data_IF_545459488487
#
_entry.id   IF_545459488487
#
_cell.length_a   1.000
_cell.length_b   1.000
_cell.length_c   1.000
_cell.angle_alpha   90.00
_cell.angle_beta   90.00
_cell.angle_gamma   90.00
#
_symmetry.space_group_name_H-M   'P 1'
#
loop_
_entity.id
_entity.type
_entity.pdbx_description
1 polymer ?
#
# COMPACT_ATOMS: atom_id res chain seq x y z
N UNK A 1 -30.13 25.61 24.65
CA UNK A 1 -29.63 24.85 25.38
C UNK A 1 -28.82 23.40 25.21
N UNK A 2 -27.27 24.18 24.47
CA UNK A 2 -26.58 23.40 23.78
C UNK A 2 -25.22 23.71 24.86
N UNK A 3 -25.23 24.44 25.77
CA UNK A 3 -24.26 24.66 26.59
C UNK A 3 -23.88 24.47 27.57
N UNK A 4 -24.54 23.37 28.43
CA UNK A 4 -24.81 22.85 29.51
C UNK A 4 -24.27 20.90 29.63
N UNK A 5 -23.84 20.81 28.14
CA UNK A 5 -23.39 19.59 28.52
C UNK A 5 -21.96 19.33 28.29
N UNK A 6 -21.34 20.46 28.27
CA UNK A 6 -19.68 20.29 28.66
C UNK A 6 -19.07 20.11 29.50
N UNK A 7 -19.91 20.33 31.00
CA UNK A 7 -19.14 20.71 32.10
C UNK A 7 -19.12 19.60 32.87
N UNK A 8 -20.05 18.52 32.76
CA UNK A 8 -20.33 17.14 33.41
C UNK A 8 -19.50 16.31 33.77
N UNK A 9 -18.15 15.99 32.10
CA UNK A 9 -17.43 15.16 32.01
C UNK A 9 -16.14 15.45 32.49
N UNK A 10 -15.75 16.81 32.95
CA UNK A 10 -14.76 17.48 33.32
C UNK A 10 -14.55 17.19 34.85
N UNK A 11 -15.44 16.48 35.95
CA UNK A 11 -15.36 16.25 37.44
C UNK A 11 -14.99 14.83 37.55
N UNK A 12 -15.15 13.76 36.63
CA UNK A 12 -14.84 12.46 37.03
C UNK A 12 -13.69 11.91 37.31
N UNK A 13 -12.66 12.52 36.73
CA UNK A 13 -11.21 12.22 36.55
C UNK A 13 -10.51 12.66 37.56
N UNK A 14 -10.51 13.16 38.96
CA UNK A 14 -9.69 13.66 40.23
C UNK A 14 -10.07 12.67 41.63
N UNK A 15 -10.47 11.54 41.24
CA UNK A 15 -10.24 10.90 42.57
C UNK A 15 -9.92 9.35 41.86
N UNK A 16 -8.48 9.05 41.69
CA UNK A 16 -8.00 7.85 41.90
C UNK A 16 -6.51 8.11 41.76
N UNK A 17 -5.80 8.81 42.95
CA UNK A 17 -4.34 8.98 43.39
C UNK A 17 -4.20 9.13 44.42
N UNK A 18 -4.17 7.95 45.42
CA UNK A 18 -3.70 7.20 46.56
C UNK A 18 -3.96 5.83 46.95
N UNK A 19 -3.11 4.84 46.27
CA UNK A 19 -2.84 3.77 47.06
C UNK A 19 -1.43 3.27 46.47
N UNK A 20 -0.64 3.07 47.57
CA UNK A 20 0.92 2.56 47.56
C UNK A 20 0.98 1.65 46.92
N UNK A 21 2.32 1.40 46.03
CA UNK A 21 3.02 -0.49 46.20
C UNK A 21 4.13 -0.30 45.11
N UNK A 22 5.19 -0.25 45.53
CA UNK A 22 6.68 -0.07 45.47
C UNK A 22 6.89 -1.30 44.19
N UNK A 23 7.30 -0.78 42.78
CA UNK A 23 7.49 -1.65 42.11
C UNK A 23 8.62 -0.96 40.89
N UNK A 24 9.98 -1.25 40.98
CA UNK A 24 11.08 -0.31 40.30
C UNK A 24 10.35 -0.70 38.61
N UNK A 25 9.75 0.20 38.15
CA UNK A 25 9.93 -0.17 36.53
C UNK A 25 9.90 1.60 36.14
N UNK A 26 11.17 0.88 34.95
CA UNK A 26 11.36 2.18 34.17
C UNK A 26 10.83 3.36 33.34
N UNK A 27 10.55 4.34 33.84
CA UNK A 27 9.73 5.09 33.25
C UNK A 27 10.36 5.77 32.00
N UNK A 28 10.78 5.26 30.86
CA UNK A 28 10.99 5.77 29.69
C UNK A 28 10.41 7.10 29.47
N UNK A 29 11.34 8.54 29.64
CA UNK A 29 11.33 9.31 29.55
C UNK A 29 10.42 10.21 28.08
N UNK A 30 9.64 11.03 27.85
CA UNK A 30 9.26 11.27 26.76
C UNK A 30 10.52 11.72 25.43
N UNK A 31 10.50 11.32 24.30
CA UNK A 31 12.38 11.23 23.37
C UNK A 31 12.72 13.16 23.63
N UNK A 32 13.46 13.31 23.73
CA UNK A 32 14.30 14.70 24.26
C UNK A 32 14.23 15.25 22.53
N UNK A 33 14.08 16.36 22.28
CA UNK A 33 14.15 17.09 21.00
C UNK A 33 15.92 16.70 20.59
N UNK A 34 16.20 16.37 19.70
CA UNK A 34 17.64 15.75 19.17
C UNK A 34 18.80 17.34 19.49
N UNK A 35 18.96 17.34 19.72
CA UNK A 35 20.48 18.10 19.86
C UNK A 35 20.72 17.90 18.12
N UNK A 36 20.59 19.00 17.09
CA UNK A 36 21.04 19.38 15.96
C UNK A 36 22.22 18.44 15.21
N UNK A 37 22.87 17.10 16.23
CA UNK A 37 23.73 16.17 15.78
C UNK A 37 23.26 14.80 15.79
N UNK A 38 21.90 14.47 15.83
CA UNK A 38 21.36 13.47 16.13
C UNK A 38 19.99 13.36 15.08
N UNK A 39 20.17 12.53 14.46
CA UNK A 39 18.75 12.55 13.63
C UNK A 39 17.63 11.20 14.46
N UNK A 40 16.64 11.12 14.27
CA UNK A 40 15.92 10.03 14.91
C UNK A 40 14.74 9.41 13.81
N UNK A 41 14.80 8.05 13.37
CA UNK A 41 14.19 7.58 12.85
C UNK A 41 12.80 6.82 12.89
N UNK A 42 11.55 6.63 12.65
CA UNK A 42 10.19 5.91 13.13
C UNK A 42 10.48 5.39 11.45
N UNK A 43 10.39 3.95 11.62
CA UNK A 43 9.54 3.03 10.86
C UNK A 43 8.96 1.96 11.44
N UNK A 44 7.68 0.83 10.72
CA UNK A 44 7.27 -0.27 11.14
C UNK A 44 8.59 -1.28 10.93
N UNK A 45 8.00 -1.65 12.58
CA UNK A 45 8.93 -2.89 12.62
C UNK A 45 8.41 -4.14 11.47
N UNK A 46 9.54 -4.81 11.40
CA UNK A 46 9.01 -5.95 10.31
C UNK A 46 10.20 -7.79 11.03
N UNK A 47 10.32 -8.22 10.15
CA UNK A 47 11.10 -9.42 10.53
C UNK A 47 12.23 -9.18 10.67
N UNK A 48 12.54 -10.20 11.79
CA UNK A 48 14.40 -10.00 11.99
C UNK A 48 15.18 -9.61 11.36
N UNK A 49 15.40 -10.12 9.44
CA UNK A 49 16.62 -9.99 8.47
C UNK A 49 16.09 -8.06 8.59
N UNK A 50 14.78 -7.78 8.61
CA UNK A 50 15.35 -6.38 8.10
C UNK A 50 15.67 -5.14 9.75
N UNK A 51 15.31 -5.54 10.92
CA UNK A 51 15.64 -5.44 11.98
C UNK A 51 17.60 -5.44 12.03
N UNK A 52 17.72 -6.29 11.75
CA UNK A 52 19.08 -6.89 11.33
C UNK A 52 20.06 -5.60 9.97
N UNK A 53 19.18 -5.94 9.20
CA UNK A 53 19.66 -4.91 8.42
C UNK A 53 19.67 -3.15 8.87
N UNK A 54 18.67 -2.75 9.31
CA UNK A 54 18.50 -1.73 10.12
C UNK A 54 20.00 -1.33 10.96
N UNK A 55 20.01 -2.49 11.88
CA UNK A 55 21.36 -2.11 12.77
C UNK A 55 22.58 -1.68 12.43
N UNK A 56 22.72 -3.10 10.78
CA UNK A 56 24.34 -2.79 10.34
C UNK A 56 24.45 -1.50 9.46
N UNK A 57 23.34 -1.27 9.31
CA UNK A 57 23.08 0.40 7.96
C UNK A 57 23.43 1.47 9.04
N UNK A 58 22.71 1.32 9.98
CA UNK A 58 23.07 2.57 11.07
C UNK A 58 24.40 2.72 11.81
N UNK A 59 24.86 1.32 11.92
CA UNK A 59 26.48 1.43 12.32
C UNK A 59 27.22 1.58 11.12
N UNK A 60 27.37 1.45 10.27
CA UNK A 60 27.79 2.22 8.54
C UNK A 60 27.68 3.35 8.95
N UNK A 61 26.57 4.12 8.68
CA UNK A 61 26.27 5.60 8.57
C UNK A 61 27.06 5.92 10.09
N UNK A 62 27.01 5.70 10.44
CA UNK A 62 27.18 6.29 12.24
C UNK A 62 28.88 6.35 12.09
N UNK A 63 29.72 5.38 11.63
CA UNK A 63 30.83 5.32 11.72
C UNK A 63 31.43 6.03 10.84
N UNK A 64 30.91 6.34 9.63
CA UNK A 64 31.48 7.22 9.01
C UNK A 64 31.08 9.31 9.36
N UNK A 65 30.32 9.31 10.11
CA UNK A 65 29.27 10.18 10.27
C UNK A 65 29.51 10.75 11.68
N UNK A 66 30.69 10.77 12.52
CA UNK A 66 30.96 10.56 13.73
C UNK A 66 30.03 12.40 14.28
N UNK A 67 29.77 13.21 13.35
CA UNK A 67 29.48 14.61 13.29
C UNK A 67 27.67 14.40 13.52
N UNK A 68 27.17 13.35 12.45
CA UNK A 68 25.84 13.22 12.86
C UNK A 68 25.26 11.67 12.78
N UNK A 69 25.02 11.63 13.94
CA UNK A 69 24.33 10.03 14.52
C UNK A 69 22.75 10.01 13.88
N UNK A 70 22.73 8.85 13.66
CA UNK A 70 21.14 8.35 12.86
C UNK A 70 20.86 7.49 14.26
N UNK A 71 19.62 7.16 14.95
CA UNK A 71 18.79 6.42 15.67
C UNK A 71 17.46 6.18 15.40
N UNK A 72 17.02 5.20 15.50
CA UNK A 72 15.90 4.47 14.80
C UNK A 72 14.54 3.62 16.40
N UNK A 73 13.75 3.58 16.18
CA UNK A 73 12.77 3.43 16.42
C UNK A 73 11.73 2.24 15.91
N UNK A 74 12.04 1.34 16.47
CA UNK A 74 11.04 0.59 15.06
C UNK A 74 9.30 0.48 15.66
N UNK A 75 8.14 0.88 14.75
CA UNK A 75 7.30 1.07 15.48
C UNK A 75 6.42 -0.58 15.71
N UNK A 76 5.74 -1.24 16.38
CA UNK A 76 4.86 -1.93 15.82
C UNK A 76 3.63 -1.78 15.51
N UNK A 77 3.72 -2.62 14.57
CA UNK A 77 2.25 -3.17 13.23
C UNK A 77 1.29 -4.36 13.46
N UNK A 78 1.39 -4.39 14.99
CA UNK A 78 0.54 -5.99 15.20
C UNK A 78 -0.90 -5.52 14.87
N UNK A 79 -1.03 -4.06 15.09
CA UNK A 79 -2.19 -3.50 14.84
C UNK A 79 -2.17 -2.85 13.43
N UNK A 80 -2.44 -3.12 12.44
CA UNK A 80 -2.45 -2.58 10.98
C UNK A 80 -2.69 -0.89 10.96
N UNK A 81 -3.51 0.02 11.88
CA UNK A 81 -3.44 1.49 12.50
C UNK A 81 -2.49 1.67 13.33
N UNK A 82 -1.63 0.98 13.95
CA UNK A 82 -0.71 1.19 15.46
C UNK A 82 0.09 2.17 14.79
N UNK A 83 1.11 2.02 13.96
CA UNK A 83 2.01 2.91 13.33
C UNK A 83 1.60 4.31 12.91
N UNK A 84 -0.11 4.26 12.19
CA UNK A 84 -0.39 5.43 11.83
C UNK A 84 -1.06 6.64 12.49
N UNK A 85 -1.77 6.00 13.77
CA UNK A 85 -2.33 6.76 14.78
C UNK A 85 -0.87 6.74 15.73
N UNK A 86 -0.20 6.34 15.87
CA UNK A 86 1.50 7.09 16.50
C UNK A 86 1.54 8.27 16.00
N UNK A 87 1.92 8.12 14.08
CA UNK A 87 2.42 9.54 13.23
C UNK A 87 1.30 10.75 13.70
N UNK A 88 -0.31 10.08 13.50
CA UNK A 88 -1.29 11.11 14.02
C UNK A 88 -1.22 11.81 15.27
N UNK A 89 -0.67 11.26 16.15
CA UNK A 89 -0.72 11.63 17.78
C UNK A 89 0.10 12.61 17.35
N UNK A 90 1.58 12.28 17.12
CA UNK A 90 3.18 12.82 17.00
C UNK A 90 2.39 13.98 16.50
N UNK A 91 1.74 14.18 15.14
CA UNK A 91 1.58 15.74 14.13
C UNK A 91 0.87 16.39 15.23
N UNK A 92 -0.02 16.21 16.04
CA UNK A 92 -0.61 16.65 17.08
C UNK A 92 -0.47 17.27 18.23
N UNK A 93 0.67 16.52 19.22
CA UNK A 93 1.79 16.66 19.83
C UNK A 93 2.86 17.71 19.54
N UNK A 94 3.17 18.21 18.42
CA UNK A 94 4.31 17.75 17.71
C UNK A 94 5.55 17.73 18.14
N UNK A 95 5.54 16.40 18.01
CA UNK A 95 6.75 15.27 18.61
C UNK A 95 6.80 14.34 17.74
N UNK A 96 6.67 14.60 16.50
CA UNK A 96 7.20 13.59 15.15
C UNK A 96 9.17 13.55 15.61
N UNK A 97 9.03 12.13 14.89
CA UNK A 97 10.70 12.33 14.71
C UNK A 97 11.18 12.95 13.55
N UNK A 98 13.14 13.10 12.97
CA UNK A 98 13.06 13.65 12.49
C UNK A 98 12.99 13.34 10.75
N UNK A 99 13.23 12.16 10.91
CA UNK A 99 12.65 11.17 9.67
C UNK A 99 11.34 10.23 10.27
N UNK A 100 10.14 10.35 9.00
CA UNK A 100 9.34 8.69 9.53
C UNK A 100 8.55 8.49 7.87
N UNK A 101 8.57 7.05 8.08
CA UNK A 101 7.99 6.67 7.19
C UNK A 101 6.73 6.56 6.99
N UNK A 102 6.25 7.17 5.52
CA UNK A 102 5.01 6.83 5.14
C UNK A 102 4.07 5.85 4.06
N UNK A 103 2.90 5.42 4.12
CA UNK A 103 2.26 5.08 3.13
C UNK A 103 2.15 5.83 1.62
N UNK A 104 2.91 5.58 0.75
CA UNK A 104 2.73 6.11 -0.39
C UNK A 104 1.78 7.10 -1.14
N UNK A 105 0.24 6.89 -1.01
CA UNK A 105 -0.78 7.79 -1.18
C UNK A 105 -0.79 8.68 -0.02
N UNK A 106 -0.37 8.81 1.09
CA UNK A 106 -0.55 9.87 2.13
C UNK A 106 0.50 10.84 2.22
N UNK A 107 1.52 10.38 1.22
CA UNK A 107 2.37 11.85 0.92
C UNK A 107 1.92 13.63 0.31
N UNK A 108 1.00 13.11 -0.41
CA UNK A 108 0.11 14.14 -0.69
C UNK A 108 -1.00 14.63 0.34
N UNK A 109 -0.88 14.28 1.44
CA UNK A 109 -1.52 14.71 2.75
C UNK A 109 -0.65 15.33 3.58
N UNK A 110 0.27 14.76 3.89
CA UNK A 110 1.35 15.51 4.89
C UNK A 110 2.43 16.93 4.10
N UNK A 111 2.33 16.35 2.99
CA UNK A 111 2.84 18.05 2.44
C UNK A 111 1.80 19.06 2.05
N UNK A 112 0.52 18.75 1.83
CA UNK A 112 -0.23 19.99 1.58
C UNK A 112 -0.76 20.57 3.16
N UNK A 113 -0.46 19.62 4.46
CA UNK A 113 -0.59 20.25 5.32
C UNK A 113 0.67 20.48 6.42
N UNK A 114 1.82 20.65 5.37
CA UNK A 114 2.70 20.83 5.81
C UNK A 114 3.61 19.96 6.84
N UNK A 115 3.54 18.86 6.80
CA UNK A 115 3.99 18.45 8.24
C UNK A 115 5.69 17.25 7.62
N UNK A 116 5.52 17.30 6.53
CA UNK A 116 7.09 16.81 6.08
C UNK A 116 7.30 18.14 4.87
N UNK A 117 9.04 18.18 4.56
CA UNK A 117 9.72 19.14 4.19
C UNK A 117 9.70 18.34 2.36
N UNK A 118 10.26 19.28 2.00
CA UNK A 118 10.36 18.93 0.46
C UNK A 118 11.60 18.54 0.27
N UNK A 119 12.15 17.37 -0.32
CA UNK A 119 13.51 16.44 -0.99
C UNK A 119 13.92 17.31 -1.93
N UNK A 120 13.38 17.72 -3.09
CA UNK A 120 14.19 18.08 -4.64
C UNK A 120 15.54 18.05 -4.51
N UNK A 121 16.29 19.04 -3.82
CA UNK A 121 17.50 19.89 -4.04
C UNK A 121 18.64 18.42 -3.51
N UNK A 122 18.34 16.93 -2.34
CA UNK A 122 19.23 16.39 -2.25
C UNK A 122 18.71 15.07 -2.79
N UNK A 123 17.82 14.89 -3.63
CA UNK A 123 18.32 14.18 -5.33
C UNK A 123 18.08 14.65 -6.51
N UNK A 124 19.45 14.39 -7.62
CA UNK A 124 19.94 15.00 -8.90
C UNK A 124 18.31 14.24 -9.77
N UNK A 125 17.89 15.26 -11.00
CA UNK A 125 17.50 14.91 -11.96
C UNK A 125 17.99 13.17 -12.31
N UNK A 126 19.64 12.56 -12.43
CA UNK A 126 19.73 11.41 -13.22
C UNK A 126 19.44 10.64 -11.89
N UNK A 127 19.97 10.36 -10.49
CA UNK A 127 19.22 10.09 -9.47
C UNK A 127 17.78 9.73 -9.60
N UNK A 128 16.86 10.16 -9.48
CA UNK A 128 15.45 10.26 -9.75
C UNK A 128 15.14 9.41 -11.35
N UNK A 129 15.95 9.29 -12.22
CA UNK A 129 15.46 8.82 -13.20
C UNK A 129 16.14 7.21 -13.27
N UNK A 130 16.55 6.76 -12.12
CA UNK A 130 16.93 5.78 -11.76
C UNK A 130 16.17 4.92 -10.78
N UNK A 131 15.02 5.77 -10.18
CA UNK A 131 13.79 4.86 -9.92
C UNK A 131 12.49 5.09 -10.14
N UNK A 132 12.48 4.08 -10.03
CA UNK A 132 10.77 3.62 -10.78
C UNK A 132 9.74 4.73 -10.86
N UNK A 133 9.53 5.33 -12.11
CA UNK A 133 8.77 6.17 -11.99
C UNK A 133 6.99 6.71 -11.35
N UNK A 134 6.65 5.15 -11.34
CA UNK A 134 5.46 5.54 -10.13
C UNK A 134 5.57 5.44 -9.07
N UNK A 135 7.23 5.32 -8.53
CA UNK A 135 7.59 6.01 -7.21
C UNK A 135 7.97 7.41 -7.19
N UNK A 136 8.58 7.90 -7.74
CA UNK A 136 8.79 9.35 -8.22
C UNK A 136 7.92 9.98 -8.14
N UNK A 137 6.59 9.88 -8.64
CA UNK A 137 5.39 9.92 -8.58
C UNK A 137 4.20 10.08 -7.43
N UNK A 138 4.56 8.99 -7.10
CA UNK A 138 3.95 8.67 -5.63
C UNK A 138 4.33 9.76 -4.34
N UNK A 139 5.50 9.96 -4.66
CA UNK A 139 6.27 11.00 -3.81
C UNK A 139 6.53 12.21 -4.18
N UNK A 140 5.81 12.59 -4.63
CA UNK A 140 6.20 14.46 -5.21
C UNK A 140 4.15 14.93 -5.67
N UNK A 141 4.34 15.85 -4.67
CA UNK A 141 3.36 16.67 -4.44
C UNK A 141 3.72 18.16 -4.98
N UNK A 142 2.66 18.69 -5.74
CA UNK A 142 3.50 20.35 -6.72
C UNK A 142 4.34 20.23 -7.28
N UNK A 143 4.68 19.68 -7.78
CA UNK A 143 6.31 19.21 -8.64
C UNK A 143 7.23 19.08 -7.53
N UNK A 144 7.47 19.19 -6.10
CA UNK A 144 8.15 18.85 -5.77
C UNK A 144 8.27 17.20 -4.82
N UNK A 145 9.18 16.65 -4.71
CA UNK A 145 9.65 15.74 -3.65
C UNK A 145 9.54 15.55 -2.59
N UNK A 146 8.93 14.94 -1.83
CA UNK A 146 8.71 14.62 -0.19
C UNK A 146 8.83 13.70 0.41
N UNK A 147 9.03 12.19 -0.16
CA UNK A 147 9.26 11.44 0.37
C UNK A 147 9.99 10.72 -0.84
N UNK A 148 10.83 9.27 -0.27
CA UNK A 148 11.49 9.08 -1.52
C UNK A 148 11.33 7.38 -0.38
N UNK A 149 10.93 5.75 -1.54
CA UNK A 149 11.21 4.26 -1.38
C UNK A 149 12.61 4.12 -1.50
N UNK A 150 12.73 2.84 -1.03
CA UNK A 150 13.69 1.97 -1.31
C UNK A 150 12.94 0.77 -2.02
N UNK A 151 12.11 0.48 -1.75
CA UNK A 151 11.21 -0.70 -2.36
C UNK A 151 10.03 -0.27 -3.08
N UNK A 152 8.95 -1.57 -3.65
CA UNK A 152 8.25 -0.98 -3.94
C UNK A 152 7.26 -2.69 -3.82
N UNK A 153 5.66 -2.50 -3.77
CA UNK A 153 4.94 -3.55 -3.96
C UNK A 153 4.29 -3.73 -4.98
N UNK A 154 3.38 -4.73 -5.55
CA UNK A 154 2.65 -4.80 -6.48
C UNK A 154 1.48 -6.26 -6.46
N UNK A 155 0.92 -6.13 -6.92
CA UNK A 155 -0.19 -7.35 -6.86
C UNK A 155 -0.27 -7.81 -8.68
N UNK A 156 -0.61 -8.70 -7.90
CA UNK A 156 -0.44 -9.98 -9.24
C UNK A 156 -1.53 -11.18 -9.58
N UNK A 157 -1.73 -11.73 -10.44
CA UNK A 157 -2.48 -13.32 -10.23
C UNK A 157 -1.76 -14.61 -10.10
N UNK A 158 -1.94 -14.82 -8.41
CA UNK A 158 -1.53 -16.06 -8.13
C UNK A 158 -2.28 -17.35 -8.23
N UNK A 159 -1.94 -18.76 -9.00
CA UNK A 159 -3.19 -19.72 -9.41
C UNK A 159 -2.32 -21.04 -9.17
N UNK A 160 -3.43 -21.96 -8.34
CA UNK A 160 -3.02 -23.03 -7.83
C UNK A 160 -2.93 -24.09 -9.26
N UNK A 161 -1.86 -24.55 -9.89
CA UNK A 161 -1.78 -25.24 -10.80
C UNK A 161 -2.14 -26.45 -10.69
N UNK A 162 -2.38 -27.19 -10.09
CA UNK A 162 -2.77 -28.56 -9.49
C UNK A 162 -4.71 -28.80 -9.69
N UNK A 163 -4.50 -27.26 -8.69
CA UNK A 163 -6.22 -27.34 -8.76
C UNK A 163 -6.91 -27.18 -10.01
N UNK A 164 -6.12 -25.84 -11.06
CA UNK A 164 -6.32 -25.45 -12.19
C UNK A 164 -6.85 -26.57 -13.13
N UNK A 165 -5.29 -27.68 -13.28
CA UNK A 165 -5.52 -29.05 -13.78
C UNK A 165 -6.98 -29.76 -13.12
N UNK A 166 -6.99 -30.00 -11.73
CA UNK A 166 -8.62 -30.37 -11.71
C UNK A 166 -9.62 -30.11 -12.47
N UNK A 167 -9.46 -29.16 -12.22
CA UNK A 167 -10.83 -28.55 -12.89
C UNK A 167 -10.96 -28.34 -14.55
N UNK A 168 -10.06 -28.85 -15.19
CA UNK A 168 -9.40 -29.38 -16.66
C UNK A 168 -9.39 -27.52 -17.34
N UNK A 169 -8.70 -26.70 -16.81
CA UNK A 169 -8.23 -25.53 -17.18
C UNK A 169 -6.82 -26.01 -17.91
N UNK A 170 -6.30 -25.37 -18.89
CA UNK A 170 -5.58 -25.29 -19.49
C UNK A 170 -4.46 -23.97 -18.99
N UNK A 171 -3.36 -24.75 -17.93
CA UNK A 171 -2.64 -24.40 -17.21
C UNK A 171 -1.14 -23.83 -17.69
N UNK A 172 -1.11 -24.89 -19.09
CA UNK A 172 0.58 -23.93 -20.27
C UNK A 172 -0.39 -22.64 -20.97
N UNK A 173 -1.82 -22.69 -21.29
CA UNK A 173 -1.94 -20.88 -21.79
C UNK A 173 -1.55 -20.02 -20.75
N UNK A 174 -2.11 -20.20 -19.62
CA UNK A 174 -1.67 -19.37 -18.33
C UNK A 174 -0.25 -18.92 -18.09
N UNK A 175 0.41 -19.93 -18.03
CA UNK A 175 2.03 -19.65 -17.98
C UNK A 175 2.40 -19.04 -19.43
N UNK A 176 1.98 -19.33 -19.73
CA UNK A 176 2.69 -18.35 -21.68
C UNK A 176 1.92 -17.27 -21.58
N UNK A 177 1.40 -16.60 -20.60
CA UNK A 177 0.92 -15.19 -20.61
C UNK A 177 2.19 -14.10 -20.38
N UNK A 178 2.15 -13.18 -20.75
CA UNK A 178 2.52 -11.90 -20.92
C UNK A 178 2.45 -10.36 -20.80
N UNK A 179 3.16 -9.52 -20.10
CA UNK A 179 2.51 -7.99 -19.75
C UNK A 179 2.12 -7.73 -20.97
N UNK A 180 2.40 -8.41 -22.04
CA UNK A 180 1.76 -7.77 -23.42
C UNK A 180 0.07 -8.51 -24.06
N UNK A 181 0.12 -9.09 -23.25
CA UNK A 181 -0.91 -10.33 -23.58
C UNK A 181 -1.02 -11.49 -21.73
N UNK A 182 -1.91 -10.38 -20.82
CA UNK A 182 -1.98 -10.88 -19.62
C UNK A 182 -4.07 -11.50 -20.19
N UNK A 183 -4.16 -12.21 -18.73
CA UNK A 183 -5.16 -12.66 -18.70
C UNK A 183 -6.94 -12.04 -18.22
N UNK A 184 -7.74 -11.45 -19.55
CA UNK A 184 -8.90 -10.88 -19.38
C UNK A 184 -9.58 -10.89 -18.52
N UNK A 185 -10.48 -9.95 -17.81
CA UNK A 185 -11.55 -10.02 -16.72
C UNK A 185 -12.62 -11.25 -17.32
N UNK A 186 -12.87 -11.24 -18.48
CA UNK A 186 -13.69 -12.81 -19.03
C UNK A 186 -12.76 -14.13 -19.25
N UNK A 187 -11.87 -14.17 -19.02
CA UNK A 187 -11.33 -15.35 -18.86
C UNK A 187 -11.08 -16.06 -17.50
N UNK A 188 -11.03 -15.06 -16.66
CA UNK A 188 -10.72 -15.07 -14.77
C UNK A 188 -11.84 -15.41 -14.68
N UNK A 189 -12.94 -14.87 -15.02
CA UNK A 189 -14.23 -15.15 -14.90
C UNK A 189 -14.83 -16.70 -14.95
N UNK A 190 -14.33 -17.17 -16.25
CA UNK A 190 -14.37 -18.42 -16.71
C UNK A 190 -13.63 -19.28 -15.87
N UNK A 191 -12.44 -19.09 -15.30
CA UNK A 191 -11.95 -20.08 -14.85
C UNK A 191 -12.19 -20.19 -13.29
N UNK A 192 -12.77 -18.71 -12.78
CA UNK A 192 -13.06 -19.19 -11.42
C UNK A 192 -14.47 -19.54 -11.40
N UNK A 193 -15.70 -19.41 -12.63
CA UNK A 193 -16.69 -20.58 -12.76
C UNK A 193 -16.68 -21.92 -12.53
N UNK A 194 -15.38 -22.37 -13.88
CA UNK A 194 -14.91 -23.56 -13.46
C UNK A 194 -14.54 -23.97 -12.24
N UNK A 195 -13.66 -23.65 -11.70
CA UNK A 195 -12.71 -23.95 -10.42
C UNK A 195 -14.05 -23.81 -9.21
N UNK A 196 -15.39 -22.68 -9.13
CA UNK A 196 -15.94 -22.84 -8.31
C UNK A 196 -16.12 -24.57 -7.53
N UNK A 197 -16.91 -24.60 -6.50
CA UNK A 197 -17.29 -25.62 -5.94
C UNK A 197 -17.89 -25.59 -4.43
N UNK A 198 -18.70 -26.39 -4.15
CA UNK A 198 -19.66 -26.29 -3.10
C UNK A 198 -18.66 -25.93 -1.29
N UNK A 199 -17.13 -26.50 -1.45
CA UNK A 199 -16.21 -26.05 -0.49
C UNK A 199 -15.79 -24.83 -0.72
N UNK A 200 -15.41 -24.12 -2.29
CA UNK A 200 -14.20 -23.59 -2.16
C UNK A 200 -14.61 -22.43 -3.27
N UNK A 201 -14.19 -21.06 -3.28
CA UNK A 201 -14.36 -19.92 -4.57
C UNK A 201 -13.27 -20.38 -5.32
N UNK A 202 -13.68 -20.06 -6.71
CA UNK A 202 -12.35 -19.97 -7.70
C UNK A 202 -11.45 -19.22 -7.78
N UNK A 203 -11.92 -18.03 -7.37
CA UNK A 203 -10.83 -17.20 -7.32
C UNK A 203 -11.19 -16.47 -5.88
N UNK A 204 -9.42 -15.83 -5.66
CA UNK A 204 -9.88 -14.55 -4.35
C UNK A 204 -9.33 -13.41 -4.31
N UNK A 205 -10.12 -12.55 -4.65
CA UNK A 205 -9.78 -10.91 -4.63
C UNK A 205 -10.26 -10.07 -3.94
N UNK A 206 -10.88 -10.51 -2.51
CA UNK A 206 -10.54 -9.45 -1.28
C UNK A 206 -9.27 -9.81 -0.76
N UNK A 207 -8.52 -8.60 -0.51
CA UNK A 207 -7.34 -8.69 0.76
C UNK A 207 -7.65 -8.45 1.96
N UNK A 208 -8.56 -7.59 2.34
CA UNK A 208 -8.88 -7.02 3.43
C UNK A 208 -10.09 -6.19 3.43
N UNK A 209 -11.04 -6.04 4.22
CA UNK A 209 -12.41 -4.55 3.78
C UNK A 209 -11.28 -3.22 4.48
N UNK A 210 -10.18 -3.13 4.03
CA UNK A 210 -9.37 -1.93 4.23
C UNK A 210 -8.96 -0.87 2.63
N UNK A 211 -7.48 -0.63 3.51
CA UNK A 211 -6.95 0.00 1.89
C UNK A 211 -6.39 -1.25 1.38
N UNK A 212 -6.56 -2.72 1.59
CA UNK A 212 -6.27 -3.42 0.64
C UNK A 212 -6.95 -3.71 -0.68
N UNK A 213 -8.20 -2.70 -0.77
CA UNK A 213 -9.83 -2.51 -1.76
C UNK A 213 -9.17 -1.60 -2.70
N UNK A 214 -8.72 -0.60 -2.24
CA UNK A 214 -8.26 0.17 -3.03
C UNK A 214 -6.95 0.37 -3.83
N UNK A 215 -6.56 -0.08 -2.94
CA UNK A 215 -4.94 -0.58 -3.55
C UNK A 215 -4.98 -1.75 -4.55
N UNK A 216 -5.74 -2.92 -4.45
CA UNK A 216 -5.89 -3.67 -5.35
C UNK A 216 -6.56 -3.83 -6.30
N UNK A 217 -7.50 -3.44 -6.15
CA UNK A 217 -8.59 -3.12 -7.45
C UNK A 217 -8.92 -1.59 -8.44
N UNK A 218 -7.74 -1.08 -7.58
CA UNK A 218 -7.63 0.50 -8.75
C UNK A 218 -7.37 0.19 -9.89
N UNK A 219 -6.34 -1.22 -10.43
CA UNK A 219 -5.77 -1.65 -11.39
C UNK A 219 -6.81 -2.23 -12.52
N UNK A 220 -8.10 -2.36 -12.18
CA UNK A 220 -8.97 -2.64 -12.64
C UNK A 220 -10.08 -1.82 -13.17
N UNK A 221 -9.96 -0.47 -12.69
CA UNK A 221 -10.79 0.39 -13.06
C UNK A 221 -9.99 1.26 -13.95
N UNK A 222 -8.44 1.36 -13.89
CA UNK A 222 -7.72 1.79 -14.62
C UNK A 222 -7.28 1.18 -15.99
N UNK A 223 -7.27 0.03 -15.84
CA UNK A 223 -7.61 -0.90 -17.34
C UNK A 223 -8.67 -0.77 -17.81
N UNK A 224 -10.23 -0.36 -17.38
CA UNK A 224 -10.89 -0.01 -18.19
C UNK A 224 -10.75 1.54 -18.47
N UNK A 225 -10.00 2.10 -18.18
CA UNK A 225 -9.86 3.60 -19.01
C UNK A 225 -10.15 4.65 -18.29
N UNK A 226 -10.41 4.34 -16.64
CA UNK A 226 -10.72 5.18 -15.30
C UNK A 226 -10.15 5.20 -14.53
N UNK A 227 -10.11 6.28 -13.82
CA UNK A 227 -9.03 6.05 -12.59
C UNK A 227 -9.81 6.61 -11.22
N UNK A 228 -9.60 6.64 -9.86
CA UNK A 228 -10.86 6.86 -8.96
C UNK A 228 -10.48 8.69 -8.94
N UNK A 229 -9.65 9.46 -9.37
CA UNK A 229 -9.67 10.62 -9.36
C UNK A 229 -9.26 11.50 -10.48
N UNK A 230 -9.44 12.73 -10.47
CA UNK A 230 -8.67 13.07 -11.61
C UNK A 230 -7.06 13.34 -11.04
N UNK A 231 -6.27 13.44 -12.52
CA UNK A 231 -5.28 13.20 -12.51
C UNK A 231 -3.84 14.53 -11.42
N UNK A 232 -5.18 15.64 -11.11
CA UNK A 232 -5.08 16.71 -10.88
C UNK A 232 -5.26 16.50 -9.03
N UNK A 233 -5.80 15.38 -8.99
CA UNK A 233 -5.97 15.10 -7.17
C UNK A 233 -7.11 15.50 -6.75
N UNK A 234 -7.76 16.78 -7.33
CA UNK A 234 -8.85 17.85 -7.02
C UNK A 234 -10.09 17.30 -7.57
N UNK A 235 -10.76 15.62 -7.98
CA UNK A 235 -12.47 15.82 -8.34
C UNK A 235 -11.96 14.08 -8.22
N UNK A 236 -13.26 13.59 -7.59
CA UNK A 236 -14.01 11.77 -7.40
C UNK A 236 -14.93 11.97 -8.38
N UNK A 237 -15.70 13.19 -8.75
CA UNK A 237 -17.07 13.25 -9.40
C UNK A 237 -16.31 13.07 -11.00
N UNK A 238 -17.29 11.93 -11.54
CA UNK A 238 -16.89 11.45 -12.77
C UNK A 238 -16.22 10.98 -12.75
N UNK A 239 -15.12 10.60 -11.88
CA UNK A 239 -14.30 9.45 -12.14
C UNK A 239 -14.67 7.90 -11.09
N UNK A 240 -15.08 8.07 -10.28
CA UNK A 240 -15.26 6.79 -8.48
C UNK A 240 -16.46 6.18 -9.67
N UNK A 241 -17.31 7.82 -9.99
CA UNK A 241 -18.85 7.03 -9.96
C UNK A 241 -19.21 7.78 -11.66
N UNK A 242 -17.70 7.12 -12.40
CA UNK A 242 -17.99 7.41 -13.91
C UNK A 242 -18.82 5.85 -14.48
N UNK A 243 -19.62 5.88 -15.68
CA UNK A 243 -19.97 4.64 -16.23
C UNK A 243 -18.87 3.56 -16.61
N UNK A 244 -17.70 3.52 -16.45
CA UNK A 244 -16.38 2.88 -16.66
C UNK A 244 -16.38 1.90 -14.99
N UNK A 245 -16.58 3.11 -14.29
CA UNK A 245 -16.43 2.86 -12.55
C UNK A 245 -17.57 1.50 -12.16
N UNK A 246 -18.98 2.31 -12.71
CA UNK A 246 -19.68 1.28 -12.00
C UNK A 246 -19.83 0.15 -12.97
N UNK A 247 -19.28 -0.15 -14.42
CA UNK A 247 -19.88 -1.35 -15.00
C UNK A 247 -17.97 -2.17 -14.30
N UNK A 248 -16.61 -1.31 -14.08
CA UNK A 248 -16.11 -2.66 -12.86
C UNK A 248 -16.40 -3.40 -11.87
N UNK A 249 -17.41 -2.05 -11.31
CA UNK A 249 -17.72 -2.47 -10.46
C UNK A 249 -19.02 -3.40 -10.31
N UNK A 250 -19.83 -3.58 -11.23
CA UNK A 250 -20.67 -4.63 -11.49
C UNK A 250 -19.97 -6.29 -11.70
N UNK A 251 -18.87 -6.03 -12.40
CA UNK A 251 -17.91 -7.17 -13.01
C UNK A 251 -17.35 -7.49 -11.49
N UNK A 252 -17.06 -7.11 -10.76
CA UNK A 252 -16.65 -7.74 -9.37
C UNK A 252 -17.90 -8.13 -8.78
N UNK A 253 -18.57 -7.54 -8.18
CA UNK A 253 -20.00 -7.59 -7.55
C UNK A 253 -20.66 -8.99 -8.36
N UNK A 254 -21.28 -9.19 -9.84
CA UNK A 254 -21.17 -10.50 -10.50
C UNK A 254 -20.43 -11.41 -10.34
N UNK A 255 -19.15 -11.36 -10.16
CA UNK A 255 -18.41 -13.10 -9.23
C UNK A 255 -18.76 -13.16 -8.11
N UNK A 256 -18.66 -12.32 -7.26
CA UNK A 256 -19.46 -12.47 -5.77
C UNK A 256 -20.86 -12.91 -5.75
N UNK A 257 -21.73 -12.18 -6.78
CA UNK A 257 -23.24 -12.76 -6.69
C UNK A 257 -23.66 -14.33 -7.42
N UNK A 258 -22.34 -14.67 -8.08
CA UNK A 258 -22.28 -16.34 -8.88
C UNK A 258 -21.74 -16.82 -7.43
N UNK A 259 -21.38 -16.56 -6.39
CA UNK A 259 -20.32 -17.40 -5.44
C UNK A 259 -19.19 -17.86 -6.52
N UNK A 260 -18.38 -17.07 -7.49
CA UNK A 260 -17.68 -17.43 -8.32
C UNK A 260 -15.65 -16.84 -7.25
N UNK A 261 -15.97 -15.49 -6.20
CA UNK A 261 -15.21 -15.06 -5.78
C UNK A 261 -16.16 -15.15 -4.50
N UNK A 262 -14.73 -14.42 -3.48
CA UNK A 262 -14.57 -14.44 -1.88
C UNK A 262 -15.60 -13.09 -1.65
N UNK A 263 -16.32 -13.03 -0.73
CA UNK A 263 -16.57 -11.94 -0.15
C UNK A 263 -15.97 -11.17 1.26
N UNK A 264 -15.00 -11.92 1.85
CA UNK A 264 -14.78 -11.63 2.96
C UNK A 264 -13.26 -12.43 2.93
N UNK A 265 -12.25 -11.26 3.26
CA UNK A 265 -10.47 -12.09 3.52
C UNK A 265 -11.16 -13.42 3.98
N UNK A 266 -10.00 -14.30 3.72
CA UNK A 266 -10.25 -15.15 3.86
C UNK A 266 -8.70 -16.16 4.34
N UNK A 267 -8.20 -15.63 5.79
CA UNK A 267 -6.74 -15.78 5.80
C UNK A 267 -6.32 -17.06 5.10
N UNK A 268 -4.82 -17.54 4.74
CA UNK A 268 -3.81 -18.41 4.63
C UNK A 268 -4.49 -19.46 2.69
N UNK A 269 -5.91 -18.79 2.32
CA UNK A 269 -6.98 -19.62 1.71
C UNK A 269 -6.15 -20.14 0.41
N UNK A 270 -5.39 -19.60 -0.02
CA UNK A 270 -4.55 -19.74 -1.38
C UNK A 270 -3.29 -20.93 -0.88
N UNK A 271 -2.63 -20.38 0.43
CA UNK A 271 -1.68 -21.28 0.81
C UNK A 271 -1.92 -22.54 1.60
N UNK A 272 -3.40 -22.56 1.80
CA UNK A 272 -3.50 -23.45 2.09
C UNK A 272 -4.17 -24.76 0.52
N UNK A 273 -3.86 -23.90 -0.52
CA UNK A 273 -5.04 -24.78 -1.63
C UNK A 273 -6.14 -24.58 -1.45
N UNK A 274 -6.83 -23.44 -0.90
CA UNK A 274 -8.55 -24.03 -1.00
C UNK A 274 -8.83 -22.68 -2.35
N UNK A 275 -8.38 -22.06 -3.08
CA UNK A 275 -8.63 -21.50 -3.94
C UNK A 275 -8.21 -21.77 -5.39
N UNK A 276 -8.32 -21.92 -6.09
CA UNK A 276 -7.91 -21.79 -7.73
C UNK A 276 -6.61 -20.65 -7.97
N UNK A 277 -7.99 -19.11 -7.86
CA UNK A 277 -6.84 -17.89 -8.24
C UNK A 277 -6.96 -17.63 -7.00
N UNK A 278 -5.49 -15.84 -7.07
CA UNK A 278 -5.86 -15.12 -6.12
C UNK A 278 -4.98 -13.75 -6.59
N UNK A 279 -5.48 -12.61 -6.10
CA UNK A 279 -5.13 -11.47 -6.33
C UNK A 279 -3.98 -11.31 -5.02
N UNK A 280 -2.57 -11.59 -5.61
CA UNK A 280 -1.93 -11.45 -4.19
C UNK A 280 -1.03 -10.43 -4.38
N UNK A 281 -0.32 -10.01 -3.79
CA UNK A 281 0.95 -9.23 -3.33
C UNK A 281 2.36 -10.09 -4.02
N UNK A 282 2.86 -8.84 -3.90
CA UNK A 282 4.55 -9.22 -3.83
C UNK A 282 5.59 -10.19 -3.38
N UNK A 283 4.83 -10.11 -1.63
CA UNK A 283 4.76 -10.44 -0.25
C UNK A 283 4.94 -11.63 -0.24
N UNK A 284 3.41 -12.04 -1.01
CA UNK A 284 2.79 -13.64 -0.87
C UNK A 284 4.03 -14.73 -1.56
N UNK A 285 4.92 -14.19 -2.43
CA UNK A 285 6.30 -15.26 -3.04
C UNK A 285 7.06 -15.83 -1.88
N UNK A 286 7.85 -15.09 -0.93
CA UNK A 286 7.95 -15.99 0.01
C UNK A 286 7.36 -16.62 1.09
N UNK A 287 5.75 -16.72 1.47
CA UNK A 287 5.35 -17.29 2.31
C UNK A 287 5.07 -18.56 1.39
N UNK A 288 4.39 -18.42 -0.11
CA UNK A 288 4.45 -19.85 -0.69
C UNK A 288 5.61 -20.44 -1.00
N UNK A 289 6.10 -20.10 -1.32
CA UNK A 289 7.73 -21.05 -1.18
C UNK A 289 8.47 -21.73 -0.29
N UNK A 290 7.55 -20.43 0.82
CA UNK A 290 8.22 -21.36 2.53
C UNK A 290 7.03 -22.34 2.53
N UNK A 291 5.80 -22.78 2.01
CA UNK A 291 4.85 -23.28 2.48
C UNK A 291 4.07 -23.48 1.64
N UNK A 292 3.79 -23.72 0.84
CA UNK A 292 3.12 -24.49 -0.51
C UNK A 292 2.95 -25.84 -0.21
N UNK A 293 2.00 -26.42 -0.55
CA UNK A 293 1.94 -27.97 -0.36
C UNK A 293 1.95 -28.31 -1.98
N UNK A 294 1.92 -27.52 -2.91
CA UNK A 294 0.97 -27.60 -4.09
C UNK A 294 2.00 -26.88 -5.09
N UNK A 295 2.09 -27.06 -6.45
CA UNK A 295 2.43 -26.56 -7.15
C UNK A 295 2.06 -25.20 -8.20
N UNK A 296 2.31 -24.12 -7.64
CA UNK A 296 1.79 -22.78 -7.79
C UNK A 296 2.70 -21.67 -9.17
N UNK A 297 1.92 -20.72 -9.36
CA UNK A 297 2.56 -19.96 -10.47
C UNK A 297 1.91 -18.71 -9.70
N UNK A 298 2.45 -17.44 -10.39
CA UNK A 298 1.81 -16.38 -10.72
C UNK A 298 2.00 -15.76 -11.99
N UNK A 299 0.80 -15.10 -12.68
CA UNK A 299 0.84 -13.95 -14.27
C UNK A 299 0.14 -12.48 -13.97
N UNK A 300 0.86 -11.92 -14.92
CA UNK A 300 0.37 -10.52 -14.42
C UNK A 300 -1.02 -10.44 -14.01
N UNK A 301 -1.73 -9.25 -13.59
CA UNK A 301 -2.83 -8.74 -13.71
C UNK A 301 -3.67 -8.69 -14.47
N UNK A 302 -5.23 -9.04 -14.37
CA UNK A 302 -5.95 -8.96 -15.09
C UNK A 302 -6.35 -7.78 -15.78
N UNK A 303 -7.14 -8.01 -17.18
CA UNK A 303 -7.13 -6.54 -17.96
C UNK A 303 -8.85 -6.41 -18.52
N UNK A 304 -9.25 -5.14 -18.25
CA UNK A 304 -10.27 -5.06 -18.98
C UNK A 304 -10.60 -5.93 -20.70
N UNK A 305 -11.48 -6.39 -21.12
CA UNK A 305 -11.39 -6.93 -22.44
C UNK A 305 -11.70 -5.66 -23.65
N UNK A 306 -12.11 -4.75 -23.40
CA UNK A 306 -12.38 -4.22 -24.06
C UNK A 306 -11.30 -3.08 -24.28
N UNK A 307 -10.28 -2.55 -23.19
CA UNK A 307 -8.98 -2.15 -23.59
C UNK A 307 -8.00 -2.76 -23.63
N UNK A 308 -8.05 -3.85 -23.18
CA UNK A 308 -6.52 -4.90 -22.99
C UNK A 308 -5.05 -4.34 -22.58
N UNK A 309 -6.00 -2.75 -21.89
CA UNK A 309 -4.68 -1.91 -21.13
C UNK A 309 -4.14 -2.63 -19.75
N UNK A 310 -2.56 -2.76 -20.02
CA UNK A 310 -1.97 -3.74 -18.35
C UNK A 310 -1.61 -2.39 -17.66
N UNK A 311 -2.28 -3.11 -16.24
CA UNK A 311 -2.08 -1.97 -15.25
C UNK A 311 -1.97 -2.99 -14.18
N UNK A 312 -0.32 -2.27 -12.98
CA UNK A 312 -0.59 -3.06 -12.08
C UNK A 312 -0.57 -2.07 -10.68
N UNK A 313 -0.45 -2.12 -9.78
CA UNK A 313 -0.85 -1.30 -8.31
C UNK A 313 0.43 -0.95 -7.69
N UNK A 314 1.16 -0.08 -7.37
CA UNK A 314 2.37 0.28 -6.78
C UNK A 314 2.04 0.57 -5.32
N UNK A 315 2.94 0.95 -4.61
CA UNK A 315 2.76 1.71 -3.01
C UNK A 315 3.52 0.66 -2.13
N UNK A 316 4.76 1.51 -1.39
CA UNK A 316 5.06 1.16 0.04
C UNK A 316 5.66 2.48 0.66
N UNK A 317 6.08 1.85 1.76
CA UNK A 317 6.32 2.62 2.90
C UNK A 317 7.80 3.67 2.32
N UNK A 318 7.53 5.11 2.39
CA UNK A 318 8.12 6.09 2.13
C UNK A 318 8.63 6.90 2.91
N UNK A 319 9.96 7.10 2.75
CA UNK A 319 10.94 8.13 3.87
C UNK A 319 10.69 9.44 3.57
N UNK A 320 10.27 10.15 4.43
CA UNK A 320 9.85 11.52 4.65
C UNK A 320 10.49 12.70 5.74
N UNK A 321 11.29 13.41 5.80
CA UNK A 321 11.69 14.75 6.55
C UNK A 321 10.73 15.38 7.08
N UNK A 322 10.40 15.38 8.34
CA UNK A 322 9.44 15.95 9.53
C UNK A 322 9.29 17.44 8.99
N UNK A 323 8.77 18.47 8.99
CA UNK A 323 8.82 19.94 9.67
C UNK A 323 9.59 20.27 10.87
N UNK A 324 9.27 19.31 11.77
CA UNK A 324 10.29 19.82 13.10
C UNK A 324 11.43 18.84 13.04
N UNK A 325 12.25 18.25 12.11
CA UNK A 325 13.68 18.30 12.19
C UNK A 325 14.17 19.43 12.27
N UNK A 326 14.99 19.67 13.31
CA UNK A 326 16.24 20.67 13.14
C UNK A 326 17.59 20.86 12.08
N UNK A 327 17.67 19.57 11.50
CA UNK A 327 18.98 19.43 10.87
C UNK A 327 18.45 18.64 9.44
N UNK A 328 17.44 19.63 8.80
CA UNK A 328 17.55 19.34 7.38
C UNK A 328 17.84 18.60 6.27
N UNK A 329 18.83 19.41 6.77
CA UNK A 329 20.05 19.18 5.56
C UNK A 329 20.79 17.83 5.49
N UNK A 330 20.95 17.31 6.69
CA UNK A 330 21.75 16.52 7.28
C UNK A 330 20.67 15.01 7.25
N UNK A 331 19.38 15.37 7.64
CA UNK A 331 18.02 14.25 7.15
C UNK A 331 18.19 13.98 5.56
N UNK A 332 18.10 15.35 4.78
CA UNK A 332 18.20 14.72 3.27
C UNK A 332 19.52 14.13 2.94
N UNK A 333 20.69 14.15 2.74
CA UNK A 333 21.80 14.03 2.84
C UNK A 333 21.83 12.39 3.09
N UNK A 334 21.54 12.26 4.35
CA UNK A 334 21.27 10.64 5.07
C UNK A 334 20.22 9.64 4.03
N UNK A 335 19.09 10.08 3.65
CA UNK A 335 18.21 9.76 3.29
C UNK A 335 18.95 9.66 1.38
N UNK A 336 19.48 10.85 1.03
CA UNK A 336 19.95 10.47 -0.04
C UNK A 336 21.05 8.87 -0.05
N UNK A 337 22.11 9.04 0.81
CA UNK A 337 22.67 7.96 1.33
C UNK A 337 21.86 6.84 1.59
N UNK A 338 20.74 6.50 1.98
CA UNK A 338 19.95 5.44 2.14
C UNK A 338 19.50 4.91 1.09
N UNK A 339 19.54 5.59 0.22
CA UNK A 339 18.60 5.33 -1.44
C UNK A 339 19.83 5.47 -2.22
N UNK A 340 21.27 5.11 -1.76
CA UNK A 340 22.25 4.33 -2.45
C UNK A 340 21.18 3.15 -3.41
N UNK A 341 22.50 3.21 -4.64
CA UNK A 341 21.94 1.75 -5.20
C UNK A 341 22.50 0.38 -4.88
N UNK A 342 23.37 0.52 -4.00
CA UNK A 342 24.05 -0.28 -2.73
C UNK A 342 22.87 -1.02 -1.68
N UNK A 343 22.90 0.29 -0.91
CA UNK A 343 21.52 0.19 0.29
C UNK A 343 20.10 -0.27 -0.09
N UNK A 344 19.82 0.03 -1.21
CA UNK A 344 18.45 -0.23 -1.96
C UNK A 344 18.59 -1.24 -2.10
N UNK A 345 19.47 -1.89 -3.07
CA UNK A 345 19.27 -3.83 -3.42
C UNK A 345 20.06 -4.26 -2.24
N UNK A 346 20.42 -4.18 -1.11
CA UNK A 346 20.41 -5.40 0.35
C UNK A 346 19.29 -4.21 1.21
N UNK A 347 18.34 -3.56 1.15
CA UNK A 347 16.78 -3.65 1.45
C UNK A 347 16.14 -4.33 1.10
N UNK A 348 16.15 -4.02 -0.46
CA UNK A 348 14.85 -5.23 -1.08
C UNK A 348 15.09 -6.46 -1.06
N UNK A 349 16.48 -6.74 -0.66
CA UNK A 349 16.88 -8.43 -0.77
C UNK A 349 16.34 -8.56 0.91
N UNK A 350 16.45 -7.85 1.92
CA UNK A 350 16.04 -8.39 3.43
C UNK A 350 14.58 -8.08 3.22
N UNK A 351 13.96 -7.13 2.79
CA UNK A 351 12.49 -7.12 2.65
C UNK A 351 11.72 -8.36 2.14
N UNK A 352 12.61 -8.89 0.84
CA UNK A 352 12.08 -9.79 -0.12
C UNK A 352 10.88 -9.17 -0.80
N UNK A 353 10.87 -7.74 -1.54
CA UNK A 353 10.42 -6.73 -2.32
C UNK A 353 11.12 -6.35 -3.63
N UNK A 354 10.29 -6.06 -4.62
CA UNK A 354 10.96 -5.51 -6.24
C UNK A 354 11.88 -3.99 -5.39
N UNK A 355 12.88 -3.72 -5.57
CA UNK A 355 13.70 -2.64 -5.27
C UNK A 355 13.09 -1.21 -6.44
N UNK A 356 13.13 -0.27 -6.21
CA UNK A 356 12.97 1.06 -6.61
C UNK A 356 14.04 1.46 -7.72
N UNK A 357 14.90 1.39 -7.65
CA UNK A 357 16.19 1.74 -8.56
C UNK A 357 16.46 0.62 -9.62
N UNK A 358 16.41 0.99 -10.80
CA UNK A 358 16.96 -0.16 -11.84
C UNK A 358 18.55 -0.53 -11.59
N UNK A 359 19.31 0.28 -11.57
CA UNK A 359 20.74 -0.29 -11.24
C UNK A 359 21.27 -0.93 -9.92
N UNK A 360 20.09 -0.95 -9.12
CA UNK A 360 20.14 -2.11 -8.03
C UNK A 360 19.88 -3.62 -8.55
N UNK A 361 19.61 -3.61 -9.82
CA UNK A 361 19.03 -4.86 -9.84
C UNK A 361 20.31 -5.82 -10.91
N UNK A 362 21.73 -4.44 -10.93
CA UNK A 362 22.68 -5.17 -11.27
C UNK A 362 23.53 -6.14 -9.84
N UNK A 363 23.35 -5.91 -8.63
CA UNK A 363 23.57 -6.38 -7.72
C UNK A 363 23.35 -7.85 -6.97
N UNK A 364 24.43 -8.55 -6.56
CA UNK A 364 24.03 -10.04 -6.80
C UNK A 364 22.94 -10.02 -5.28
N UNK A 365 22.60 -9.31 -4.66
CA UNK A 365 21.72 -9.69 -3.68
C UNK A 365 20.68 -9.62 -4.24
N UNK A 366 20.30 -9.07 -5.92
CA UNK A 366 19.12 -8.74 -6.17
C UNK A 366 18.99 -9.61 -7.54
N UNK A 367 19.80 -11.25 -7.36
CA UNK A 367 19.59 -12.12 -7.86
C UNK A 367 18.54 -12.89 -8.68
N UNK A 368 17.84 -12.91 -7.06
CA UNK A 368 16.55 -13.84 -6.95
C UNK A 368 15.09 -12.97 -8.00
N UNK A 369 15.85 -11.79 -8.40
CA UNK A 369 14.69 -11.11 -8.85
C UNK A 369 14.99 -10.85 -10.72
N UNK A 370 15.94 -11.34 -10.91
CA UNK A 370 15.92 -11.65 -12.43
C UNK A 370 15.37 -12.68 -13.10
N UNK A 371 14.44 -13.76 -12.40
CA UNK A 371 14.11 -14.63 -12.89
C UNK A 371 12.72 -15.29 -12.09
N UNK A 372 11.90 -15.61 -12.58
CA UNK A 372 11.27 -16.85 -11.83
C UNK A 372 9.89 -15.60 -11.43
N UNK A 373 9.17 -15.97 -9.89
CA UNK A 373 7.93 -14.91 -9.88
C UNK A 373 8.60 -13.97 -9.41
N UNK A 374 9.39 -13.48 -8.54
CA UNK A 374 9.85 -11.93 -8.30
C UNK A 374 10.03 -11.55 -9.67
N UNK A 375 10.44 -11.67 -10.60
CA UNK A 375 11.06 -11.26 -11.80
C UNK A 375 9.51 -10.30 -12.34
N UNK A 376 8.56 -11.01 -12.28
CA UNK A 376 7.10 -10.15 -12.96
C UNK A 376 6.77 -9.37 -12.09
N UNK A 377 7.23 -8.84 -10.97
CA UNK A 377 6.95 -8.01 -10.26
C UNK A 377 7.66 -6.97 -10.40
N UNK A 378 9.00 -7.13 -10.57
CA UNK A 378 10.08 -6.09 -11.54
C UNK A 378 9.68 -5.57 -12.73
N UNK A 379 9.02 -6.60 -12.90
CA UNK A 379 8.59 -6.45 -15.04
C UNK A 379 7.44 -5.61 -14.81
N UNK A 380 6.29 -5.50 -13.66
CA UNK A 380 5.35 -4.88 -13.71
C UNK A 380 5.39 -3.53 -13.40
N UNK A 381 6.59 -3.33 -12.16
CA UNK A 381 7.00 -2.09 -11.46
C UNK A 381 7.45 -1.04 -12.69
N UNK A 382 8.71 -1.67 -13.58
CA UNK A 382 9.03 -1.06 -14.32
C UNK A 382 8.07 -0.57 -15.70
N UNK A 383 6.70 -1.24 -16.28
CA UNK A 383 6.19 -0.80 -17.44
C UNK A 383 5.02 -0.49 -17.19
N UNK A 384 4.32 -1.27 -16.05
CA UNK A 384 2.91 -1.23 -15.71
C UNK A 384 1.95 -0.64 -14.30
N UNK A 385 3.52 -0.24 -13.38
CA UNK A 385 2.66 0.40 -12.10
C UNK A 385 2.32 1.83 -12.23
N UNK A 386 1.57 1.98 -11.38
CA UNK A 386 0.67 3.08 -11.34
C UNK A 386 0.53 3.72 -9.85
N UNK A 387 0.82 4.58 -9.40
CA UNK A 387 0.23 5.01 -7.62
C UNK A 387 -1.27 5.25 -7.68
N UNK A 388 -1.41 4.88 -6.47
CA UNK A 388 -2.70 5.10 -5.86
C UNK A 388 -3.37 6.90 -5.61
N UNK A 389 -4.29 7.24 -5.91
CA UNK A 389 -4.70 8.67 -6.27
C UNK A 389 -3.57 9.23 -5.38
N UNK A 390 -3.00 10.69 -6.18
CA UNK A 390 -2.31 11.44 -5.50
C UNK A 390 -3.34 12.67 -5.27
N UNK A 391 -3.39 12.86 -3.74
CA UNK A 391 -5.03 13.91 -3.68
C UNK A 391 -4.16 13.72 -2.08
N UNK A 392 -4.81 15.33 -1.14
CA UNK A 392 -4.77 15.71 0.50
C UNK A 392 -5.93 15.21 0.80
N UNK A 393 -6.75 14.39 0.09
CA UNK A 393 -8.10 13.68 0.59
C UNK A 393 -8.10 12.26 0.42
N UNK A 394 -7.01 11.75 0.22
CA UNK A 394 -7.03 9.97 -0.12
C UNK A 394 -7.23 9.22 1.03
N UNK A 395 -7.09 9.69 2.54
CA UNK A 395 -7.45 8.93 3.73
C UNK A 395 -8.78 8.86 4.12
N UNK A 396 -9.66 9.91 3.55
CA UNK A 396 -11.01 10.24 3.52
C UNK A 396 -11.51 9.71 2.40
N UNK A 397 -11.08 9.52 1.24
CA UNK A 397 -11.34 8.46 0.14
C UNK A 397 -11.58 7.27 0.44
N UNK A 398 -10.40 6.46 0.73
CA UNK A 398 -9.73 5.20 1.11
C UNK A 398 -11.22 4.89 1.57
N UNK A 399 -11.12 5.23 2.71
CA UNK A 399 -12.14 4.48 3.98
C UNK A 399 -13.65 4.88 3.04
N UNK A 400 -14.26 5.78 3.00
CA UNK A 400 -15.15 5.50 2.06
C UNK A 400 -15.90 4.81 0.90
N UNK A 401 -14.62 4.54 -0.26
CA UNK A 401 -14.25 3.89 -0.68
C UNK A 401 -14.39 2.29 -0.46
N UNK A 402 -13.94 1.70 0.40
CA UNK A 402 -13.33 0.61 1.03
C UNK A 402 -14.81 0.21 1.73
N UNK A 403 -15.38 1.23 2.17
CA UNK A 403 -17.06 0.73 2.93
C UNK A 403 -17.62 0.71 1.61
N UNK A 404 -18.02 1.50 0.84
CA UNK A 404 -18.82 1.25 -0.40
C UNK A 404 -18.60 -0.16 -1.44
N UNK A 405 -17.74 -0.41 -1.38
CA UNK A 405 -17.36 -1.80 -1.81
C UNK A 405 -17.64 -2.98 -0.89
N UNK A 406 -17.76 -2.67 0.32
CA UNK A 406 -18.06 -3.83 1.39
C UNK A 406 -19.49 -3.60 1.44
N UNK A 407 -20.22 -2.76 1.38
CA UNK A 407 -21.51 -2.51 0.84
C UNK A 407 -22.42 -3.14 0.19
N UNK A 408 -21.38 -2.88 -1.29
CA UNK A 408 -21.68 -3.85 -2.75
C UNK A 408 -21.91 -5.52 -2.44
N UNK A 409 -20.14 -5.31 -2.15
CA UNK A 409 -20.06 -7.32 -2.28
C UNK A 409 -21.19 -7.73 -1.39
N UNK A 410 -21.38 -7.30 0.03
CA UNK A 410 -22.49 -7.40 0.63
C UNK A 410 -23.72 -7.72 0.42
N UNK A 411 -24.55 -6.80 -0.80
CA UNK A 411 -25.33 -6.87 -0.92
C UNK A 411 -25.88 -8.04 -2.18
N UNK A 412 -24.48 -7.95 -3.01
CA UNK A 412 -24.12 -8.94 -4.71
C UNK A 412 -24.27 -10.57 -3.52
N UNK A 413 -23.44 -10.65 -2.26
CA UNK A 413 -23.91 -12.08 -2.08
C UNK A 413 -25.21 -12.38 -1.55
N UNK A 414 -25.49 -11.53 -0.68
CA UNK A 414 -27.24 -11.86 -0.19
C UNK A 414 -27.91 -11.78 -1.25
N UNK A 415 -28.35 -11.25 -2.55
CA UNK A 415 -29.36 -11.22 -3.63
C UNK A 415 -29.25 -11.99 -4.82
N UNK A 416 -27.42 -12.29 -4.56
CA UNK A 416 -27.10 -13.36 -5.85
C UNK A 416 -27.48 -13.25 -7.03
N UNK A 417 -27.30 -11.07 -7.15
CA UNK A 417 -27.83 -10.96 -8.13
C UNK A 417 -26.86 -8.94 -8.18
N UNK A 418 -26.71 -8.49 -9.33
CA UNK A 418 -25.97 -7.26 -9.61
C UNK A 418 -27.00 -5.90 -9.66
N UNK A 419 -26.62 -4.73 -8.73
CA UNK A 419 -27.73 -3.92 -8.57
C UNK A 419 -27.00 -2.63 -9.00
N UNK A 420 -27.05 -2.54 -10.60
CA UNK A 420 -26.24 -1.37 -10.77
C UNK A 420 -26.76 0.05 -10.63
N UNK A 421 -27.50 0.61 -10.18
CA UNK A 421 -28.23 1.42 -9.56
C UNK A 421 -28.09 1.84 -7.86
N UNK A 422 -28.10 0.72 -7.29
CA UNK A 422 -27.85 0.27 -6.11
C UNK A 422 -25.41 0.51 -5.89
N UNK A 423 -24.92 0.22 -7.05
CA UNK A 423 -23.32 0.94 -7.42
C UNK A 423 -23.37 1.92 -7.62
N UNK A 424 -24.19 2.47 -8.16
CA UNK A 424 -23.95 3.70 -8.81
C UNK A 424 -24.11 5.14 -7.45
N UNK A 425 -25.08 4.80 -6.40
CA UNK A 425 -25.84 5.09 -5.69
C UNK A 425 -24.45 5.18 -4.58
N UNK A 426 -23.91 4.02 -4.01
CA UNK A 426 -22.75 3.81 -3.02
C UNK A 426 -21.58 4.66 -3.88
N UNK A 427 -21.03 4.66 -5.12
CA UNK A 427 -19.70 5.43 -6.06
C UNK A 427 -20.17 6.87 -6.01
N UNK A 428 -21.58 7.25 -6.01
CA UNK A 428 -21.63 8.54 -5.93
C UNK A 428 -21.60 9.27 -4.68
N UNK A 429 -21.54 8.28 -3.40
CA UNK A 429 -21.92 8.51 -2.18
C UNK A 429 -20.33 9.16 -1.72
N UNK A 430 -19.42 8.15 -2.30
CA UNK A 430 -17.72 8.15 -2.36
C UNK A 430 -17.22 9.68 -2.76
N UNK A 431 -17.86 9.99 -4.40
CA UNK A 431 -17.66 10.83 -4.93
C UNK A 431 -17.87 12.23 -4.37
N UNK A 432 -18.98 12.16 -3.35
CA UNK A 432 -19.31 13.72 -2.87
C UNK A 432 -19.09 13.53 -1.69
N UNK A 433 -18.21 12.39 -0.98
CA UNK A 433 -17.84 12.62 0.40
C UNK A 433 -15.98 13.47 0.08
N UNK A 434 -15.81 12.82 -0.95
CA UNK A 434 -14.44 13.70 -1.44
C UNK A 434 -14.31 15.01 -1.86
N UNK A 435 -15.52 15.39 -2.74
CA UNK A 435 -15.99 16.56 -2.73
C UNK A 435 -15.83 17.67 -2.07
N UNK A 436 -16.64 17.18 -0.71
CA UNK A 436 -16.64 17.54 1.01
C UNK A 436 -15.57 18.14 1.47
N UNK A 437 -14.66 16.56 1.73
CA UNK A 437 -13.75 16.80 2.44
C UNK A 437 -12.49 17.39 1.68
N UNK A 438 -12.24 17.51 0.49
CA UNK A 438 -11.41 18.16 -0.21
C UNK A 438 -11.37 19.63 -0.47
N UNK A 439 -12.95 20.16 -0.63
CA UNK A 439 -13.12 21.45 -0.65
C UNK A 439 -13.62 22.50 0.94
N UNK A 440 -13.36 21.61 1.77
CA UNK A 440 -13.13 21.98 3.19
C UNK A 440 -11.68 22.17 3.57
N UNK A 441 -10.83 21.44 3.14
CA UNK A 441 -9.88 21.45 3.57
C UNK A 441 -8.43 22.12 2.48
N UNK A 442 -8.84 21.85 1.20
CA UNK A 442 -7.48 22.12 0.35
C UNK A 442 -8.29 22.89 -0.74
N UNK A 443 -9.71 23.46 -1.15
CA UNK A 443 -9.84 24.29 -2.14
C UNK A 443 -9.74 25.84 -1.95
N UNK A 444 -8.51 25.90 -1.77
CA UNK A 444 -7.99 27.50 -1.38
C UNK A 444 -7.62 28.17 -2.75
#
# INVERSE_FOLDING_TARGET
MKKIICIILALAMTMALAACGSGSGSSEAPASASSGNTLTIWSPSDKEAIEAWWVDTLNAWNAEHPELQVSREAIDRSDSYAYDNKIATAVTSNSLPDIFFVDGPQVSYYAANEIIVPLTKYFSQDDLADFAPSTVAQCTYSNELYAISATESSVALYYNRDFLKDCGVDVADIDSRTISNPLTWSELAKIAEQCTTDSYVGTHIIMDHGEGLPYALEPMYLSAGKDYVSADGSAAEGYVNSPEAVKTTAYLADLIAKGYANVSPIQDEFLNGACATMLGGSWDVSLLEAGAAFDWGVTYYPVCDETGKAVSPCGDWSAAVSKDCKNVDGAGEFLAWLMSTENVASYAAAIAKPATRASSYNDPAMADYTSGPRALFVEQLQNTAVPRPRTPSYASFSTNYAEAMTNIFSDAASTGSVNESYIQSELDRVAASFTEDYNTYYAS
#
